data_IF_055709398096
#
_entry.id   IF_055709398096
#
_cell.length_a   1.000
_cell.length_b   1.000
_cell.length_c   1.000
_cell.angle_alpha   90.00
_cell.angle_beta   90.00
_cell.angle_gamma   90.00
#
_symmetry.space_group_name_H-M   'P 1'
#
loop_
_entity.id
_entity.type
_entity.pdbx_description
1 polymer ?
#
# COMPACT_ATOMS: atom_id res chain seq x y z
N UNK A 1 7.89 -24.09 24.86
CA UNK A 1 8.64 -24.59 23.42
C UNK A 1 7.53 -24.80 22.66
N UNK A 2 6.62 -24.13 22.03
CA UNK A 2 5.69 -24.46 20.89
C UNK A 2 6.10 -24.30 19.28
N UNK A 3 6.20 -25.63 18.77
CA UNK A 3 7.09 -25.67 17.66
C UNK A 3 5.95 -25.22 16.84
N UNK A 4 6.71 -23.96 16.32
CA UNK A 4 6.12 -23.27 14.89
C UNK A 4 6.50 -23.82 13.26
N UNK A 5 5.18 -24.71 12.96
CA UNK A 5 5.16 -25.28 12.00
C UNK A 5 5.85 -24.20 10.80
N UNK A 6 7.02 -24.66 10.02
CA UNK A 6 7.53 -23.63 8.98
C UNK A 6 6.53 -23.82 7.62
N UNK A 7 5.81 -22.91 7.63
CA UNK A 7 5.23 -22.80 6.37
C UNK A 7 6.30 -21.58 4.93
N UNK A 8 6.94 -22.68 4.74
CA UNK A 8 7.82 -22.02 3.44
C UNK A 8 7.15 -21.36 2.83
N UNK A 9 7.84 -19.88 2.80
CA UNK A 9 6.98 -18.72 1.75
C UNK A 9 7.22 -19.25 0.26
N UNK A 10 6.32 -20.13 -0.56
CA UNK A 10 6.17 -20.70 -2.00
C UNK A 10 4.95 -19.33 -1.95
N UNK A 11 5.54 -19.11 -2.67
CA UNK A 11 4.47 -18.34 -4.05
C UNK A 11 3.49 -19.17 -4.15
N UNK A 12 2.35 -19.15 -4.11
CA UNK A 12 1.32 -20.04 -4.81
C UNK A 12 1.06 -20.16 -6.34
N UNK A 13 1.66 -21.35 -6.72
CA UNK A 13 1.53 -21.41 -8.20
C UNK A 13 -0.19 -21.69 -8.29
N UNK A 14 -0.33 -20.96 -9.63
CA UNK A 14 -1.22 -20.84 -9.81
C UNK A 14 -2.28 -22.29 -9.78
N UNK A 15 -3.46 -21.74 -8.95
CA UNK A 15 -4.16 -22.84 -8.43
C UNK A 15 -5.06 -23.36 -9.71
N UNK A 16 -4.92 -24.32 -10.96
CA UNK A 16 -6.07 -24.41 -11.94
C UNK A 16 -7.16 -24.08 -11.38
N UNK A 17 -7.96 -23.35 -12.39
CA UNK A 17 -9.40 -23.01 -12.20
C UNK A 17 -10.45 -23.98 -11.90
N UNK A 18 -10.62 -24.29 -10.62
CA UNK A 18 -11.67 -24.99 -9.92
C UNK A 18 -12.94 -25.35 -11.00
N UNK A 19 -13.19 -26.20 -10.90
CA UNK A 19 -14.87 -26.87 -11.26
C UNK A 19 -16.13 -26.03 -10.32
N UNK A 20 -16.52 -25.13 -10.96
CA UNK A 20 -17.35 -24.72 -9.94
C UNK A 20 -18.30 -25.87 -9.86
N UNK A 21 -18.47 -25.94 -7.84
CA UNK A 21 -19.44 -26.50 -7.34
C UNK A 21 -21.02 -25.84 -6.35
N UNK A 22 -20.65 -24.81 -6.56
CA UNK A 22 -21.69 -23.76 -6.31
C UNK A 22 -22.03 -22.60 -6.69
N UNK A 23 -23.11 -22.25 -7.05
CA UNK A 23 -23.46 -20.79 -7.91
C UNK A 23 -24.59 -19.91 -6.82
N UNK A 24 -23.89 -19.14 -6.78
CA UNK A 24 -24.73 -17.76 -5.90
C UNK A 24 -24.32 -16.21 -6.72
N UNK A 25 -26.17 -15.66 -6.26
CA UNK A 25 -25.74 -14.76 -7.01
C UNK A 25 -26.02 -13.14 -5.75
N UNK A 26 -25.43 -12.05 -6.33
CA UNK A 26 -25.13 -11.11 -5.22
C UNK A 26 -26.04 -9.59 -6.23
N UNK A 27 -26.48 -8.56 -6.16
CA UNK A 27 -26.44 -7.30 -6.92
C UNK A 27 -25.52 -6.88 -7.08
N UNK A 28 -24.31 -6.94 -5.30
CA UNK A 28 -23.41 -5.93 -5.62
C UNK A 28 -21.73 -7.25 -5.06
N UNK A 29 -21.10 -7.11 -5.99
CA UNK A 29 -20.00 -8.27 -5.84
C UNK A 29 -18.82 -7.60 -5.38
N UNK A 30 -18.18 -7.54 -4.17
CA UNK A 30 -16.97 -6.82 -3.64
C UNK A 30 -15.64 -8.01 -3.21
N UNK A 31 -14.35 -7.53 -4.65
CA UNK A 31 -13.15 -8.18 -4.62
C UNK A 31 -12.58 -7.68 -3.91
N UNK A 32 -12.34 -7.89 -2.50
CA UNK A 32 -10.85 -7.75 -1.57
C UNK A 32 -11.58 -6.91 -0.32
N UNK A 33 -11.78 -7.49 0.81
CA UNK A 33 -12.22 -6.94 2.70
C UNK A 33 -10.83 -6.26 2.95
N UNK A 34 -10.27 -5.51 2.60
CA UNK A 34 -9.49 -4.26 2.58
C UNK A 34 -9.89 -3.44 3.07
N UNK A 35 -9.02 -2.20 3.42
CA UNK A 35 -9.31 -0.58 3.24
C UNK A 35 -10.16 0.17 2.44
N UNK A 36 -10.04 -0.59 0.86
CA UNK A 36 -11.28 -0.31 0.19
C UNK A 36 -12.55 -0.87 0.33
N UNK A 37 -12.77 -1.99 0.39
CA UNK A 37 -13.93 -3.23 0.40
C UNK A 37 -14.84 -2.65 1.28
N UNK A 38 -14.13 -2.43 2.11
CA UNK A 38 -15.14 -2.61 3.91
C UNK A 38 -15.73 -1.23 3.85
N UNK A 39 -14.32 -0.37 3.36
CA UNK A 39 -14.74 1.37 3.50
C UNK A 39 -16.13 1.55 2.38
N UNK A 40 -15.72 0.88 1.21
CA UNK A 40 -17.47 0.92 0.15
C UNK A 40 -18.44 0.42 0.16
N UNK A 41 -18.17 -0.91 0.97
CA UNK A 41 -19.38 -1.57 1.47
C UNK A 41 -19.91 -0.66 2.60
N UNK A 42 -19.43 -0.42 3.81
CA UNK A 42 -19.83 0.26 4.50
C UNK A 42 -20.51 1.84 4.17
N UNK A 43 -20.23 2.76 3.00
CA UNK A 43 -20.67 3.84 2.15
C UNK A 43 -22.03 3.60 1.64
N UNK A 44 -22.07 2.21 0.60
CA UNK A 44 -22.86 2.01 0.27
C UNK A 44 -24.48 1.48 0.88
N UNK A 45 -23.93 0.86 1.86
CA UNK A 45 -25.25 0.11 2.73
C UNK A 45 -25.76 1.14 3.53
N UNK A 46 -24.86 2.56 4.08
CA UNK A 46 -25.50 3.43 4.80
C UNK A 46 -26.06 4.27 3.61
N UNK A 47 -26.57 4.14 2.34
CA UNK A 47 -27.18 5.38 1.25
C UNK A 47 -28.02 4.34 1.56
N UNK A 48 -27.90 3.02 0.94
CA UNK A 48 -28.97 2.30 1.08
C UNK A 48 -28.58 0.67 1.90
N UNK A 49 -29.49 0.31 2.72
CA UNK A 49 -29.57 -1.01 3.45
C UNK A 49 -30.15 -1.89 2.72
N UNK A 50 -30.88 -1.60 2.11
CA UNK A 50 -31.76 -2.26 1.11
C UNK A 50 -30.89 -3.17 0.20
N UNK A 51 -29.71 -2.57 0.16
CA UNK A 51 -28.41 -3.15 -1.13
C UNK A 51 -28.14 -5.49 -0.40
N UNK A 52 -28.23 -5.74 -1.74
CA UNK A 52 -27.76 -6.75 -1.49
C UNK A 52 -26.31 -7.11 -1.39
N UNK A 53 -25.17 -7.09 -0.90
CA UNK A 53 -23.72 -6.64 -1.32
C UNK A 53 -22.86 -8.27 -0.60
N UNK A 54 -22.12 -8.73 -1.15
CA UNK A 54 -20.71 -9.53 -1.15
C UNK A 54 -19.52 -9.02 -1.05
N UNK A 55 -19.10 -9.73 -0.10
CA UNK A 55 -17.53 -8.91 0.02
C UNK A 55 -16.71 -10.52 -0.01
N UNK A 56 -16.03 -10.74 -1.14
CA UNK A 56 -15.12 -11.59 -1.30
C UNK A 56 -13.56 -11.49 -0.74
N UNK A 57 -13.08 -12.19 0.72
CA UNK A 57 -12.17 -11.62 1.30
C UNK A 57 -11.50 -12.87 2.06
N UNK A 58 -10.14 -14.00 1.29
CA UNK A 58 -10.16 -14.95 2.25
C UNK A 58 -9.70 -15.22 3.75
N UNK A 59 -8.73 -13.66 3.46
CA UNK A 59 -8.15 -13.51 5.43
C UNK A 59 -9.21 -13.55 6.59
N UNK A 60 -9.18 -14.33 7.48
CA UNK A 60 -9.76 -13.63 8.74
C UNK A 60 -9.37 -12.76 9.63
N UNK A 61 -8.37 -12.26 8.94
CA UNK A 61 -7.73 -10.87 9.37
C UNK A 61 -7.52 -9.67 8.90
N UNK A 62 -7.56 -8.49 9.33
CA UNK A 62 -7.91 -6.91 8.57
C UNK A 62 -6.44 -6.17 9.30
N UNK A 63 -5.66 -5.76 8.41
CA UNK A 63 -4.04 -4.40 8.99
C UNK A 63 -4.85 -3.54 8.79
N UNK A 64 -4.18 -2.21 9.72
CA UNK A 64 -3.98 -1.11 9.18
C UNK A 64 -2.66 -0.84 8.69
N UNK A 65 -2.31 -1.48 7.65
CA UNK A 65 -0.81 -1.39 6.83
C UNK A 65 -0.08 -0.16 7.44
N UNK A 66 -0.76 1.06 7.57
CA UNK A 66 0.09 2.12 7.58
C UNK A 66 0.66 2.18 9.18
N UNK A 67 0.12 1.21 9.63
CA UNK A 67 0.71 0.88 11.26
C UNK A 67 2.71 0.21 11.28
N UNK A 68 2.29 -0.54 9.98
CA UNK A 68 4.00 -1.51 10.08
C UNK A 68 4.77 -0.63 10.21
N UNK A 69 5.22 0.72 9.33
CA UNK A 69 6.08 1.41 9.97
C UNK A 69 6.43 1.78 10.61
N UNK A 70 5.46 1.88 11.87
CA UNK A 70 5.55 2.33 13.36
C UNK A 70 5.52 1.22 13.97
N UNK A 71 5.42 -0.22 13.74
CA UNK A 71 5.70 -1.35 14.38
C UNK A 71 7.30 -1.36 14.00
N UNK A 72 8.27 -1.58 12.66
CA UNK A 72 8.74 -1.43 12.59
C UNK A 72 9.90 -0.58 12.75
N UNK A 73 9.36 0.78 13.52
CA UNK A 73 10.08 1.92 13.90
C UNK A 73 9.82 1.77 15.40
N UNK A 74 9.34 1.13 16.22
CA UNK A 74 9.51 0.58 17.26
C UNK A 74 7.97 1.15 18.62
N UNK A 75 7.18 2.18 17.86
CA UNK A 75 6.47 2.53 18.20
C UNK A 75 5.09 1.76 18.66
N UNK A 76 4.66 0.72 17.15
CA UNK A 76 3.62 0.34 17.09
C UNK A 76 4.25 -1.47 18.00
N UNK A 77 3.30 -2.10 18.72
CA UNK A 77 3.08 -3.45 18.35
C UNK A 77 2.42 -3.83 17.40
N UNK A 78 3.19 -5.35 16.38
CA UNK A 78 1.85 -5.61 15.72
C UNK A 78 0.21 -5.95 15.74
N UNK A 79 0.10 -6.43 17.06
CA UNK A 79 -1.34 -6.74 17.49
C UNK A 79 -2.21 -5.28 17.19
N UNK A 80 -1.32 -4.15 17.69
CA UNK A 80 -2.22 -2.85 17.38
C UNK A 80 -2.78 -2.32 15.80
N UNK A 81 -2.27 -3.20 15.00
CA UNK A 81 -2.66 -2.72 13.65
C UNK A 81 -3.56 -3.72 13.22
N UNK A 82 -3.90 -4.77 13.63
CA UNK A 82 -4.95 -5.90 13.25
C UNK A 82 -5.89 -5.85 14.16
N UNK A 83 -7.01 -6.42 13.42
CA UNK A 83 -8.61 -6.51 13.94
C UNK A 83 -9.12 -8.05 13.11
N UNK A 84 -10.07 -9.18 13.72
CA UNK A 84 -10.54 -10.12 12.81
C UNK A 84 -11.51 -9.41 11.94
N UNK A 85 -11.23 -9.84 10.70
CA UNK A 85 -11.65 -8.81 9.56
C UNK A 85 -13.79 -9.19 9.90
N UNK A 86 -14.22 -10.35 10.46
CA UNK A 86 -15.55 -10.62 10.69
C UNK A 86 -16.32 -9.19 11.57
N UNK A 87 -15.12 -8.50 12.55
CA UNK A 87 -15.68 -7.77 13.28
C UNK A 87 -15.56 -6.42 12.27
N UNK A 88 -15.53 -6.73 11.12
CA UNK A 88 -15.32 -4.93 10.63
C UNK A 88 -16.38 -5.67 9.29
N UNK A 89 -16.76 -6.27 9.22
CA UNK A 89 -17.91 -6.56 8.09
C UNK A 89 -18.95 -5.90 8.07
N UNK A 90 -19.39 -5.02 7.26
CA UNK A 90 -20.41 -3.87 7.67
C UNK A 90 -21.80 -4.70 7.61
N UNK A 91 -22.93 -4.30 8.90
CA UNK A 91 -23.84 -4.98 9.13
C UNK A 91 -24.64 -4.55 7.92
N UNK A 92 -25.48 -6.05 7.50
CA UNK A 92 -26.12 -6.44 5.80
C UNK A 92 -25.00 -6.82 4.61
N UNK A 93 -24.16 -6.58 5.13
CA UNK A 93 -23.04 -7.28 4.11
C UNK A 93 -23.20 -9.14 4.19
N UNK A 94 -22.66 -9.70 3.07
CA UNK A 94 -22.52 -11.51 3.24
C UNK A 94 -20.97 -11.42 2.74
N UNK A 95 -20.41 -11.95 4.05
CA UNK A 95 -18.62 -12.25 3.26
C UNK A 95 -18.56 -13.75 2.80
N UNK A 96 -17.96 -13.80 1.87
CA UNK A 96 -17.64 -15.02 1.09
C UNK A 96 -16.12 -14.98 1.80
N UNK A 97 -15.66 -16.08 2.81
CA UNK A 97 -14.36 -16.25 2.85
C UNK A 97 -13.70 -17.36 2.01
N UNK A 98 -13.14 -16.67 1.11
CA UNK A 98 -12.83 -17.32 0.01
C UNK A 98 -11.77 -16.41 -1.31
N UNK A 99 -11.00 -16.85 -1.39
CA UNK A 99 -9.97 -16.16 -2.54
C UNK A 99 -10.77 -16.27 -4.07
N UNK A 100 -10.73 -14.89 -4.52
CA UNK A 100 -10.96 -15.32 -6.00
C UNK A 100 -9.66 -15.70 -6.92
N UNK A 101 -10.06 -16.73 -7.77
CA UNK A 101 -9.09 -16.63 -8.64
C UNK A 101 -9.28 -17.04 -10.00
N UNK A 102 -10.37 -16.41 -10.64
CA UNK A 102 -10.74 -15.81 -11.85
C UNK A 102 -11.81 -14.74 -12.13
N UNK A 103 -11.90 -13.83 -13.03
CA UNK A 103 -12.72 -12.84 -13.45
C UNK A 103 -13.63 -13.00 -14.93
N UNK A 104 -14.78 -13.46 -14.91
CA UNK A 104 -15.38 -13.46 -16.01
C UNK A 104 -16.76 -12.02 -16.44
N UNK A 105 -15.95 -11.25 -17.05
CA UNK A 105 -16.58 -10.40 -17.13
C UNK A 105 -17.44 -10.59 -18.04
N UNK A 106 -17.49 -10.84 -18.94
CA UNK A 106 -18.48 -10.76 -20.33
C UNK A 106 -19.76 -11.76 -19.46
N UNK A 107 -20.06 -12.78 -18.39
CA UNK A 107 -20.81 -13.93 -17.68
C UNK A 107 -21.23 -13.26 -16.24
N UNK A 108 -20.39 -11.62 -16.38
CA UNK A 108 -20.46 -11.08 -14.67
C UNK A 108 -20.66 -12.19 -13.52
N UNK A 109 -19.14 -12.65 -13.78
CA UNK A 109 -18.93 -13.79 -12.76
C UNK A 109 -17.36 -13.95 -12.09
N UNK A 110 -17.49 -14.20 -10.88
CA UNK A 110 -15.84 -13.94 -10.49
C UNK A 110 -16.28 -15.66 -9.79
N UNK A 111 -14.77 -16.11 -9.75
CA UNK A 111 -14.76 -17.89 -9.76
C UNK A 111 -13.78 -17.69 -8.24
N UNK A 112 -14.14 -18.32 -7.43
CA UNK A 112 -12.99 -18.60 -6.06
C UNK A 112 -12.14 -19.80 -5.97
N UNK A 113 -11.56 -20.08 -5.58
CA UNK A 113 -10.43 -20.99 -4.64
C UNK A 113 -11.06 -22.04 -4.53
N UNK A 114 -12.34 -22.01 -3.71
CA UNK A 114 -13.26 -23.44 -3.82
C UNK A 114 -14.50 -23.62 -4.59
N UNK A 115 -14.02 -23.53 -5.92
CA UNK A 115 -15.25 -23.26 -6.63
C UNK A 115 -16.49 -22.66 -7.05
N UNK A 116 -16.49 -21.65 -6.06
CA UNK A 116 -18.27 -20.81 -5.75
C UNK A 116 -17.99 -19.74 -7.14
N UNK A 117 -18.94 -19.98 -7.72
CA UNK A 117 -18.77 -18.84 -8.86
C UNK A 117 -20.35 -18.03 -8.60
N UNK A 118 -19.60 -16.88 -7.95
CA UNK A 118 -20.18 -15.33 -7.83
C UNK A 118 -20.80 -14.63 -8.72
N UNK A 119 -22.07 -14.99 -9.46
CA UNK A 119 -22.80 -13.86 -10.68
C UNK A 119 -23.11 -12.81 -9.67
N UNK A 120 -23.17 -11.48 -10.05
CA UNK A 120 -23.07 -10.20 -10.13
C UNK A 120 -23.90 -9.49 -10.98
N UNK A 121 -24.90 -8.55 -10.20
CA UNK A 121 -25.60 -6.89 -11.04
C UNK A 121 -24.17 -5.87 -11.52
N UNK A 122 -23.41 -5.97 -10.36
CA UNK A 122 -22.61 -4.44 -10.54
C UNK A 122 -20.89 -5.58 -9.63
N UNK A 123 -19.79 -5.03 -9.99
CA UNK A 123 -18.70 -5.60 -9.63
C UNK A 123 -17.98 -4.47 -8.69
N UNK A 124 -16.85 -4.61 -8.02
CA UNK A 124 -16.17 -3.58 -7.82
C UNK A 124 -14.84 -3.96 -7.24
N UNK A 125 -13.82 -4.30 -7.63
CA UNK A 125 -12.39 -4.90 -7.57
C UNK A 125 -11.10 -4.13 -6.72
N UNK A 126 -11.30 -3.90 -5.61
CA UNK A 126 -10.06 -3.52 -4.40
C UNK A 126 -9.28 -4.66 -4.17
N UNK A 127 -8.75 -5.43 -4.77
CA UNK A 127 -7.83 -6.71 -3.53
C UNK A 127 -6.72 -6.32 -3.70
N UNK A 128 -6.35 -4.99 -3.23
CA UNK A 128 -5.13 -4.48 -3.13
C UNK A 128 -4.11 -4.09 -4.02
N UNK A 129 -2.76 -4.59 -3.64
CA UNK A 129 -1.53 -5.35 -4.37
C UNK A 129 -0.72 -5.82 -4.40
N UNK A 130 -0.42 -7.07 -4.97
CA UNK A 130 0.46 -8.26 -5.04
C UNK A 130 2.06 -7.48 -4.58
N UNK A 131 2.39 -8.57 -3.87
CA UNK A 131 4.17 -8.11 -3.10
C UNK A 131 4.96 -9.53 -3.65
N UNK A 132 5.68 -9.08 -4.50
CA UNK A 132 6.48 -10.13 -5.77
C UNK A 132 7.98 -10.23 -4.93
N UNK A 133 8.07 -10.72 -4.02
CA UNK A 133 9.15 -11.65 -3.31
C UNK A 133 10.61 -11.90 -3.78
N UNK A 134 9.36 -12.70 -4.51
CA UNK A 134 10.37 -13.85 -5.35
C UNK A 134 10.95 -12.95 -7.08
N UNK A 135 10.64 -11.87 -7.43
CA UNK A 135 11.13 -11.12 -8.28
C UNK A 135 12.96 -10.58 -8.02
N UNK A 136 13.19 -10.73 -6.40
CA UNK A 136 14.48 -10.37 -5.93
C UNK A 136 15.24 -11.75 -5.82
N UNK A 137 16.17 -12.14 -6.17
CA UNK A 137 16.98 -13.46 -6.28
C UNK A 137 16.85 -13.53 -4.99
N UNK A 138 17.38 -14.62 -4.33
CA UNK A 138 17.72 -14.82 -2.16
C UNK A 138 16.73 -13.91 -1.98
N UNK A 139 15.92 -13.23 -2.31
CA UNK A 139 14.95 -13.03 -1.08
C UNK A 139 14.36 -13.71 -0.15
N UNK A 140 13.11 -14.25 -0.93
CA UNK A 140 12.55 -15.07 -0.17
C UNK A 140 13.10 -16.18 0.58
N UNK A 141 14.55 -16.75 0.66
CA UNK A 141 15.10 -17.66 1.98
C UNK A 141 15.69 -16.71 2.84
N UNK A 142 16.46 -15.25 2.64
CA UNK A 142 16.50 -14.49 3.43
C UNK A 142 15.90 -14.04 4.21
N UNK A 143 14.97 -13.36 3.95
CA UNK A 143 13.78 -12.40 4.56
C UNK A 143 13.60 -12.71 6.35
N UNK A 144 13.42 -12.04 6.95
CA UNK A 144 13.53 -12.55 8.30
C UNK A 144 14.28 -13.10 9.02
N UNK A 145 15.48 -13.09 8.56
CA UNK A 145 16.82 -13.46 9.21
C UNK A 145 17.90 -13.11 8.11
N UNK A 146 19.58 -12.88 8.71
CA UNK A 146 20.96 -12.68 7.90
C UNK A 146 20.54 -11.22 7.74
N UNK A 147 20.09 -10.37 8.58
CA UNK A 147 19.81 -9.06 8.55
C UNK A 147 18.92 -8.31 7.93
N UNK A 148 17.96 -9.47 7.17
CA UNK A 148 17.22 -8.70 5.43
C UNK A 148 15.75 -8.53 6.42
N UNK A 149 15.22 -7.82 6.12
CA UNK A 149 13.75 -7.39 6.82
C UNK A 149 13.07 -6.14 5.86
N UNK A 150 12.04 -6.43 5.97
CA UNK A 150 10.48 -5.49 5.35
C UNK A 150 9.60 -5.48 6.13
N UNK A 151 8.90 -3.95 6.41
CA UNK A 151 7.86 -3.39 6.60
C UNK A 151 6.70 -3.93 5.96
N UNK A 152 7.08 -4.36 4.66
CA UNK A 152 5.56 -4.83 3.80
C UNK A 152 4.60 -6.01 3.98
N UNK A 153 5.39 -6.69 5.49
CA UNK A 153 4.48 -8.14 5.77
C UNK A 153 4.42 -7.64 7.39
N UNK A 154 3.53 -7.85 7.77
CA UNK A 154 3.15 -8.33 9.32
C UNK A 154 4.31 -9.12 9.46
N UNK A 155 4.66 -10.20 9.28
CA UNK A 155 5.62 -11.27 10.01
C UNK A 155 6.80 -10.71 10.08
N UNK A 156 7.35 -9.62 8.85
CA UNK A 156 8.35 -9.24 9.11
C UNK A 156 8.99 -7.54 9.85
N UNK A 157 8.04 -6.94 9.27
CA UNK A 157 8.04 -5.82 10.13
C UNK A 157 8.04 -5.42 11.88
N UNK A 158 8.01 -6.58 12.63
CA UNK A 158 8.85 -6.71 14.03
C UNK A 158 10.50 -6.86 13.98
N UNK A 159 10.82 -7.85 13.27
CA UNK A 159 12.04 -7.80 13.01
C UNK A 159 12.99 -6.52 12.67
N UNK A 160 12.28 -6.39 11.54
CA UNK A 160 13.10 -4.59 11.58
C UNK A 160 13.46 -3.86 12.73
N UNK A 161 12.24 -3.77 13.33
CA UNK A 161 12.34 -3.30 14.64
C UNK A 161 13.61 -3.79 15.71
N UNK A 162 13.38 -4.81 15.46
CA UNK A 162 14.69 -5.65 16.49
C UNK A 162 16.42 -5.83 15.96
N UNK A 163 16.37 -5.67 14.52
CA UNK A 163 17.59 -5.51 13.89
C UNK A 163 18.12 -3.66 14.12
N UNK A 164 17.06 -2.58 14.13
CA UNK A 164 17.29 -1.58 14.36
C UNK A 164 18.00 -1.33 15.87
N UNK A 165 17.24 -2.14 16.96
CA UNK A 165 17.61 -2.02 17.93
C UNK A 165 18.69 -2.61 18.38
N UNK A 166 19.28 -3.67 18.07
CA UNK A 166 20.37 -4.73 18.08
C UNK A 166 21.91 -4.31 16.81
N UNK A 167 21.56 -3.36 15.87
CA UNK A 167 22.65 -2.50 15.16
C UNK A 167 23.50 -1.90 16.30
N UNK A 168 24.96 -2.13 15.89
CA UNK A 168 25.68 -1.61 16.45
C UNK A 168 27.09 -0.69 15.40
N UNK A 169 26.82 -0.59 14.23
CA UNK A 169 27.91 -0.38 13.05
C UNK A 169 27.36 -1.21 12.10
N UNK A 170 28.59 -0.61 10.72
CA UNK A 170 28.42 -1.01 9.67
C UNK A 170 27.45 -0.62 8.72
N UNK A 171 26.93 -1.33 7.49
CA UNK A 171 25.94 -0.52 6.53
C UNK A 171 24.86 -0.86 6.68
N UNK A 172 23.69 0.25 6.95
CA UNK A 172 22.56 -0.23 7.22
C UNK A 172 22.00 -0.07 5.37
N UNK A 173 21.41 -0.80 4.90
CA UNK A 173 20.26 -0.36 3.73
C UNK A 173 19.17 -0.56 3.39
N UNK A 174 18.62 0.71 2.81
CA UNK A 174 17.09 0.83 2.85
C UNK A 174 16.79 0.69 1.05
N UNK A 175 15.87 0.17 0.84
CA UNK A 175 15.93 -0.01 -0.72
C UNK A 175 14.32 0.22 -0.87
N UNK A 176 14.14 0.62 -2.50
CA UNK A 176 12.77 1.04 -3.58
C UNK A 176 13.04 0.55 -4.36
N UNK A 177 11.50 0.08 -5.18
CA UNK A 177 12.05 -0.97 -5.94
C UNK A 177 11.84 -0.53 -7.46
N UNK A 178 12.19 -0.76 -8.62
CA UNK A 178 11.65 -0.15 -10.14
C UNK A 178 10.40 -0.90 -10.52
N UNK A 179 8.86 -0.80 -9.66
CA UNK A 179 7.88 -0.96 -9.87
C UNK A 179 6.87 0.28 -9.06
N UNK A 180 5.53 0.33 -9.34
CA UNK A 180 5.03 0.48 -8.48
C UNK A 180 4.69 0.31 -7.22
N UNK A 181 4.36 0.58 -6.41
CA UNK A 181 4.36 0.83 -4.57
C UNK A 181 3.24 1.11 -3.68
N UNK A 182 2.63 -0.03 -3.04
CA UNK A 182 1.68 1.08 -1.88
C UNK A 182 2.76 1.78 -1.31
N UNK A 183 2.51 2.80 -0.73
CA UNK A 183 2.84 4.41 -0.12
C UNK A 183 4.26 4.02 -0.31
N UNK A 184 4.82 4.73 -1.61
CA UNK A 184 5.95 5.01 -1.86
C UNK A 184 7.04 5.56 -0.99
N UNK A 185 6.42 6.56 -0.11
CA UNK A 185 7.18 7.16 1.42
C UNK A 185 7.66 6.02 2.26
N UNK A 186 6.70 5.23 2.27
CA UNK A 186 7.04 4.33 3.31
C UNK A 186 8.86 3.66 3.26
N UNK A 187 9.02 3.39 2.72
CA UNK A 187 10.71 3.06 2.78
C UNK A 187 11.86 3.85 2.95
N UNK A 188 11.64 5.31 2.61
CA UNK A 188 12.52 6.28 3.78
C UNK A 188 11.95 6.08 5.14
N UNK A 189 10.99 6.20 5.06
CA UNK A 189 10.40 6.60 6.75
C UNK A 189 11.22 5.81 7.36
N UNK A 190 11.18 4.70 7.23
CA UNK A 190 11.60 3.46 7.85
C UNK A 190 13.49 3.75 8.83
N UNK A 191 14.04 3.79 7.47
CA UNK A 191 15.30 4.78 7.29
C UNK A 191 15.67 5.68 8.12
N UNK A 192 14.57 6.78 8.30
CA UNK A 192 14.70 8.06 9.07
C UNK A 192 14.26 7.74 10.39
N UNK A 193 13.73 6.94 10.85
CA UNK A 193 13.59 6.35 12.54
C UNK A 193 15.04 5.67 12.79
N UNK A 194 15.13 4.44 11.84
CA UNK A 194 16.66 3.99 12.32
C UNK A 194 17.69 4.63 12.57
N UNK A 195 18.07 5.87 11.26
CA UNK A 195 18.92 6.89 11.91
C UNK A 195 18.79 7.50 13.10
N UNK A 196 17.68 7.85 13.48
CA UNK A 196 17.12 8.32 15.02
C UNK A 196 17.79 7.58 15.89
N UNK A 197 17.52 6.32 15.93
CA UNK A 197 17.80 5.81 16.72
C UNK A 197 19.16 5.27 16.84
N UNK A 198 19.86 5.01 15.83
CA UNK A 198 21.34 4.78 15.53
C UNK A 198 22.22 6.59 16.18
N UNK A 199 21.71 7.15 16.11
CA UNK A 199 22.47 8.66 16.70
C UNK A 199 22.16 8.95 18.14
N UNK A 200 21.19 8.03 18.54
CA UNK A 200 20.49 7.68 20.01
C UNK A 200 21.49 7.38 21.01
N UNK A 201 22.20 6.64 20.01
CA UNK A 201 23.02 5.60 21.05
C UNK A 201 24.66 5.93 20.52
N UNK A 202 25.48 5.73 21.74
CA UNK A 202 26.76 5.82 21.86
C UNK A 202 27.43 5.44 20.65
N UNK A 203 28.52 6.30 19.98
CA UNK A 203 29.08 6.13 18.87
C UNK A 203 28.73 4.67 17.78
N UNK A 204 27.45 4.70 17.73
CA UNK A 204 26.58 3.89 16.73
C UNK A 204 26.77 4.32 15.50
N UNK A 205 26.01 5.64 15.38
CA UNK A 205 25.63 6.30 14.31
C UNK A 205 27.37 6.72 13.35
N UNK A 206 28.61 7.15 14.36
CA UNK A 206 29.60 7.18 13.79
C UNK A 206 30.02 6.30 12.91
N UNK A 207 29.93 4.73 13.32
CA UNK A 207 30.30 3.64 12.88
C UNK A 207 29.37 3.45 11.84
N UNK A 208 28.00 4.00 11.34
CA UNK A 208 27.04 3.66 10.18
C UNK A 208 27.64 4.81 9.19
N UNK A 209 27.10 3.62 8.37
CA UNK A 209 26.91 4.40 7.03
C UNK A 209 24.94 3.64 6.72
N UNK A 210 24.37 4.75 6.46
CA UNK A 210 22.70 4.60 6.12
C UNK A 210 22.69 5.40 4.74
N UNK A 211 22.16 4.20 3.83
CA UNK A 211 21.79 4.31 2.72
C UNK A 211 20.90 3.75 2.12
N UNK A 212 20.24 4.89 1.21
CA UNK A 212 18.77 4.73 0.42
C UNK A 212 19.36 4.57 -0.98
N UNK A 213 18.89 3.43 -1.03
CA UNK A 213 19.24 2.99 -2.73
C UNK A 213 17.68 2.91 -3.33
N UNK A 214 17.89 3.24 -4.57
CA UNK A 214 16.51 3.26 -5.29
C UNK A 214 16.73 3.85 -6.68
N UNK A 215 15.81 3.10 -7.84
CA UNK A 215 16.11 3.45 -8.98
C UNK A 215 15.53 4.51 -9.71
N UNK A 216 14.53 5.28 -8.53
CA UNK A 216 14.04 7.01 -9.14
C UNK A 216 15.67 7.27 -9.06
N UNK A 217 15.46 9.23 -9.73
CA UNK A 217 16.54 10.33 -9.86
C UNK A 217 15.72 11.29 -8.69
N UNK A 218 14.93 10.48 -8.21
CA UNK A 218 14.53 11.82 -6.87
C UNK A 218 13.93 11.22 -5.88
N UNK A 219 14.19 11.78 -4.89
CA UNK A 219 13.38 11.20 -3.73
C UNK A 219 12.08 11.18 -3.12
N UNK A 220 11.13 12.13 -3.93
CA UNK A 220 9.94 11.87 -3.79
C UNK A 220 9.36 12.89 -5.57
N UNK A 221 8.38 12.34 -5.44
CA UNK A 221 7.49 12.70 -7.22
C UNK A 221 6.92 14.42 -7.02
N UNK A 222 6.63 14.97 -6.29
CA UNK A 222 6.13 16.27 -5.78
C UNK A 222 7.44 17.07 -5.60
N UNK A 223 7.42 18.34 -6.50
CA UNK A 223 8.98 19.37 -6.45
C UNK A 223 9.24 19.67 -4.80
N UNK A 224 7.88 20.17 -4.44
CA UNK A 224 8.38 21.10 -3.19
C UNK A 224 8.81 19.66 -1.81
N UNK A 225 8.17 18.81 -2.33
CA UNK A 225 8.16 18.02 -1.08
C UNK A 225 9.62 17.13 -0.98
N UNK A 226 10.39 17.14 -2.87
CA UNK A 226 11.63 16.18 -3.15
C UNK A 226 12.53 17.61 -2.52
N UNK A 227 12.61 18.64 -2.03
CA UNK A 227 13.37 20.16 -2.21
C UNK A 227 13.70 19.30 -0.60
N UNK A 228 12.26 19.52 0.07
CA UNK A 228 12.38 19.31 1.43
C UNK A 228 13.39 18.26 1.95
N UNK A 229 12.49 17.25 1.15
CA UNK A 229 13.59 15.62 1.76
C UNK A 229 14.64 15.88 1.61
N UNK A 230 15.24 16.34 0.08
CA UNK A 230 16.65 16.68 -0.74
C UNK A 230 17.76 17.03 1.10
N UNK A 231 16.95 18.32 1.75
CA UNK A 231 17.54 19.00 3.09
C UNK A 231 17.33 17.66 4.09
N UNK A 232 16.84 17.43 4.07
CA UNK A 232 16.67 16.00 5.56
C UNK A 232 17.61 15.33 5.30
N UNK A 233 18.19 14.53 4.09
CA UNK A 233 19.16 13.56 3.53
C UNK A 233 20.43 13.95 4.24
N UNK A 234 20.51 15.31 3.51
CA UNK A 234 21.80 15.76 3.53
C UNK A 234 21.82 16.01 5.18
N UNK A 235 20.98 17.07 5.88
CA UNK A 235 21.35 17.42 7.07
C UNK A 235 21.60 15.99 8.22
N UNK A 236 20.68 15.19 8.30
CA UNK A 236 20.73 13.52 7.93
C UNK A 236 22.60 12.78 7.70
N UNK A 237 23.27 13.18 6.88
CA UNK A 237 24.16 12.55 6.37
C UNK A 237 24.01 11.44 5.73
N UNK A 238 22.49 11.05 5.34
CA UNK A 238 22.11 9.61 4.68
C UNK A 238 22.96 9.86 2.84
N UNK A 239 23.60 8.79 2.89
CA UNK A 239 23.95 8.46 1.51
C UNK A 239 22.94 8.04 0.30
N UNK A 240 22.62 8.47 -0.33
CA UNK A 240 21.42 8.18 -1.59
C UNK A 240 21.80 8.09 -2.77
N UNK A 241 21.64 6.56 -3.24
CA UNK A 241 22.02 5.83 -4.73
C UNK A 241 21.00 6.30 -5.43
N UNK A 242 20.91 7.00 -6.18
CA UNK A 242 19.75 7.20 -7.11
C UNK A 242 19.76 6.28 -8.48
N UNK A 243 18.83 6.14 -9.23
CA UNK A 243 19.29 4.58 -10.17
C UNK A 243 20.21 2.94 -9.91
N UNK A 244 19.46 2.80 -8.78
CA UNK A 244 20.41 2.04 -8.06
C UNK A 244 19.37 0.70 -7.40
N UNK A 245 18.67 -0.27 -8.39
CA UNK A 245 17.54 -1.29 -7.87
C UNK A 245 18.25 -2.42 -7.94
N UNK A 246 17.71 -2.63 -6.27
CA UNK A 246 17.65 -4.74 -5.96
C UNK A 246 17.81 -5.52 -6.61
N UNK A 247 18.55 -6.49 -6.86
CA UNK A 247 18.46 -7.26 -8.14
C UNK A 247 18.48 -8.73 -7.10
N UNK A 248 19.61 -9.14 -6.31
CA UNK A 248 19.77 -10.47 -5.40
C UNK A 248 20.17 -10.10 -3.99
N UNK A 249 19.70 -10.51 -3.23
CA UNK A 249 20.08 -10.75 -1.84
C UNK A 249 21.15 -12.41 -1.62
N UNK A 250 22.45 -12.11 -1.25
CA UNK A 250 22.67 -13.06 -0.65
C UNK A 250 23.05 -13.17 0.99
N UNK A 251 22.15 -13.65 1.33
CA UNK A 251 21.92 -13.96 2.61
C UNK A 251 23.02 -14.45 3.67
N UNK A 252 23.91 -15.25 3.40
CA UNK A 252 24.50 -15.91 4.24
C UNK A 252 26.21 -15.53 4.07
N UNK A 253 26.44 -13.92 3.17
CA UNK A 253 27.50 -13.24 3.01
C UNK A 253 27.43 -11.92 3.39
N UNK A 254 25.94 -12.10 3.96
CA UNK A 254 25.16 -10.45 3.77
C UNK A 254 25.33 -9.47 2.88
N UNK A 255 25.42 -9.80 1.50
CA UNK A 255 25.73 -8.86 0.30
C UNK A 255 24.64 -8.43 -0.12
N UNK A 256 24.71 -7.48 -1.18
CA UNK A 256 22.82 -6.96 -1.38
C UNK A 256 23.71 -6.76 -3.08
N UNK A 257 23.41 -6.99 -4.20
CA UNK A 257 23.45 -6.68 -5.58
C UNK A 257 22.34 -5.61 -5.91
N UNK A 258 22.96 -4.38 -6.46
CA UNK A 258 21.66 -3.34 -6.84
C UNK A 258 22.46 -3.53 -8.81
N UNK A 259 21.50 -3.51 -9.89
CA UNK A 259 21.66 -2.95 -11.02
C UNK A 259 21.38 -1.35 -10.88
N UNK A 260 22.65 -0.62 -11.40
CA UNK A 260 22.81 0.41 -11.93
C UNK A 260 22.03 1.09 -13.37
N UNK A 261 21.11 1.57 -13.55
CA UNK A 261 20.34 2.87 -14.40
C UNK A 261 21.53 3.76 -15.17
N UNK A 262 20.94 3.74 -16.55
CA UNK A 262 21.97 4.40 -17.06
C UNK A 262 20.09 6.14 -17.26
N UNK A 263 20.64 7.03 -18.28
CA UNK A 263 19.37 8.03 -18.06
C UNK A 263 18.55 7.56 -18.88
N UNK A 264 18.59 6.01 -20.15
CA UNK A 264 17.31 5.95 -20.75
C UNK A 264 16.29 4.28 -19.89
N UNK A 265 17.40 4.49 -18.87
CA UNK A 265 16.57 3.20 -17.77
C UNK A 265 17.47 1.61 -18.35
N UNK A 266 18.72 1.60 -19.33
CA UNK A 266 19.22 0.11 -19.03
C UNK A 266 20.01 0.06 -18.63
N UNK A 267 20.26 -1.23 -17.81
CA UNK A 267 21.46 -1.82 -16.74
C UNK A 267 23.11 -1.61 -17.19
N UNK A 268 23.51 -0.31 -16.61
CA UNK A 268 25.05 -0.64 -17.04
C UNK A 268 26.07 -1.00 -16.77
N UNK A 269 25.35 -1.36 -15.16
CA UNK A 269 27.12 -1.67 -14.42
C UNK A 269 25.50 -2.29 -13.14
N UNK A 270 26.58 -3.19 -12.65
CA UNK A 270 26.08 -4.09 -11.55
C UNK A 270 27.34 -3.50 -10.23
N UNK A 271 26.26 -3.49 -9.03
CA UNK A 271 27.54 -3.04 -7.58
C UNK A 271 27.07 -4.08 -6.70
N UNK A 272 27.91 -4.71 -5.96
CA UNK A 272 27.38 -5.12 -4.46
C UNK A 272 28.16 -4.48 -3.27
N UNK A 273 26.95 -4.51 -2.36
CA UNK A 273 27.36 -3.48 -1.07
C UNK A 273 26.93 -4.46 -0.20
N UNK A 274 27.62 -4.94 1.00
CA UNK A 274 27.51 -5.48 2.36
C UNK A 274 26.66 -4.75 3.57
N UNK A 275 26.41 -5.39 4.06
CA UNK A 275 25.31 -4.83 4.96
C UNK A 275 24.98 -5.40 6.10
N UNK A 276 25.01 -4.81 7.20
CA UNK A 276 24.60 -5.43 8.65
C UNK A 276 22.80 -5.44 8.72
N UNK A 277 22.30 -4.87 8.39
CA UNK A 277 21.09 -4.26 8.28
C UNK A 277 20.31 -4.08 6.70
N UNK A 278 19.42 -4.60 5.88
CA UNK A 278 18.98 -4.40 4.72
C UNK A 278 17.37 -4.36 4.94
N UNK A 279 16.87 -3.20 4.85
CA UNK A 279 14.79 -2.98 4.91
C UNK A 279 14.64 -3.26 3.03
N UNK A 280 14.34 -3.90 3.16
CA UNK A 280 14.09 -4.59 1.55
C UNK A 280 12.56 -3.39 1.66
N UNK A 281 12.17 -3.02 0.37
CA UNK A 281 10.91 -2.47 -0.57
C UNK A 281 11.01 -3.69 -1.66
N UNK A 282 9.88 -4.71 -1.52
CA UNK A 282 9.98 -5.41 -2.57
C UNK A 282 9.58 -4.60 -4.03
N UNK A 283 9.63 -5.37 -4.43
CA UNK A 283 8.88 -5.55 -6.04
C UNK A 283 6.88 -5.53 -5.72
N UNK A 284 6.49 -4.81 -6.66
CA UNK A 284 4.49 -5.22 -6.37
C UNK A 284 4.31 -4.91 -7.72
N UNK A 285 2.97 -5.53 -7.77
CA UNK A 285 1.86 -5.97 -9.27
C UNK A 285 0.47 -5.95 -8.81
N UNK A 286 -0.45 -5.88 -9.79
CA UNK A 286 -1.40 -6.17 -9.38
C UNK A 286 -1.45 -7.76 -8.86
N UNK A 287 -2.21 -7.74 -8.26
CA UNK A 287 -2.63 -9.68 -7.97
C UNK A 287 -2.85 -10.68 -9.32
N UNK A 288 -2.32 -11.23 -9.28
CA UNK A 288 -2.35 -12.01 -10.85
C UNK A 288 -3.90 -12.48 -11.12
N UNK A 289 -4.64 -12.95 -10.72
CA UNK A 289 -5.98 -13.20 -11.31
C UNK A 289 -6.74 -11.95 -11.99
N UNK A 290 -5.95 -10.53 -11.96
CA UNK A 290 -6.40 -9.72 -12.41
C UNK A 290 -5.65 -9.31 -13.41
N UNK A 291 -4.52 -9.83 -13.59
CA UNK A 291 -3.46 -9.74 -14.58
C UNK A 291 -4.00 -10.60 -15.29
N UNK A 292 -4.32 -11.36 -15.41
CA UNK A 292 -4.58 -12.03 -16.65
C UNK A 292 -6.34 -12.26 -16.83
N UNK A 293 -7.12 -11.08 -16.66
CA UNK A 293 -8.41 -10.98 -16.87
C UNK A 293 -8.24 -10.01 -17.84
N UNK A 294 -9.72 -9.54 -18.67
CA UNK A 294 -10.42 -8.72 -19.41
C UNK A 294 -10.31 -7.68 -18.39
N UNK A 295 -10.26 -7.29 -17.58
CA UNK A 295 -10.42 -6.23 -17.06
C UNK A 295 -9.18 -5.45 -16.47
N UNK A 296 -7.82 -5.90 -16.94
CA UNK A 296 -6.46 -5.65 -16.80
C UNK A 296 -6.39 -4.24 -17.77
N UNK A 297 -5.79 -2.93 -17.57
CA UNK A 297 -5.02 -1.99 -18.42
C UNK A 297 -4.20 -2.82 -19.66
N UNK A 298 -4.63 -2.57 -20.86
CA UNK A 298 -3.96 -3.45 -22.59
C UNK A 298 -2.47 -3.04 -22.37
N UNK A 299 -1.67 -3.70 -22.48
CA UNK A 299 0.30 -3.53 -22.75
C UNK A 299 0.44 -2.69 -21.19
N UNK A 300 -0.04 -3.21 -20.08
CA UNK A 300 0.66 -2.81 -19.06
C UNK A 300 0.75 -4.07 -18.15
N UNK A 301 2.55 -4.34 -18.07
CA UNK A 301 2.74 -5.27 -17.39
C UNK A 301 2.89 -5.59 -15.43
N UNK A 302 2.46 -4.54 -15.23
CA UNK A 302 1.88 -4.50 -13.96
C UNK A 302 0.49 -5.02 -13.75
N UNK A 303 -0.39 -5.08 -14.83
CA UNK A 303 -1.97 -5.53 -15.14
C UNK A 303 -2.63 -4.79 -13.84
N UNK A 304 -2.98 -3.99 -13.81
CA UNK A 304 -3.87 -3.29 -13.19
C UNK A 304 -5.21 -2.68 -13.86
N UNK A 305 -6.25 -2.98 -12.83
CA UNK A 305 -7.63 -2.32 -13.42
C UNK A 305 -8.20 -1.37 -14.52
N UNK A 306 -8.37 -1.27 -15.48
CA UNK A 306 -8.71 -0.55 -16.29
C UNK A 306 -9.96 0.59 -15.89
N UNK A 307 -9.57 1.76 -15.55
CA UNK A 307 -10.67 2.69 -15.26
C UNK A 307 -10.37 3.78 -15.51
N UNK A 308 -11.46 4.56 -15.36
CA UNK A 308 -12.08 5.98 -15.64
C UNK A 308 -11.17 7.11 -14.93
N UNK A 309 -10.21 7.59 -14.68
CA UNK A 309 -9.46 8.08 -13.36
C UNK A 309 -10.70 9.42 -12.50
N UNK A 310 -11.90 9.30 -12.99
CA UNK A 310 -12.35 10.89 -12.36
C UNK A 310 -13.54 9.92 -11.52
N UNK A 311 -14.09 8.75 -12.88
CA UNK A 311 -15.46 8.39 -12.20
C UNK A 311 -15.29 7.03 -11.23
N UNK A 312 -14.33 6.69 -11.62
CA UNK A 312 -13.61 5.60 -11.34
C UNK A 312 -14.40 4.02 -11.24
N UNK A 313 -15.18 4.00 -12.87
CA UNK A 313 -16.17 2.75 -13.25
C UNK A 313 -14.74 2.65 -14.54
N UNK A 314 -15.07 0.92 -15.00
CA UNK A 314 -14.03 0.79 -15.23
C UNK A 314 -14.40 0.67 -17.05
N UNK A 315 -13.52 1.16 -18.10
CA UNK A 315 -13.59 2.08 -19.41
C UNK A 315 -14.45 1.13 -20.28
N UNK A 316 -14.23 -0.38 -20.19
CA UNK A 316 -15.06 -1.44 -21.05
C UNK A 316 -16.29 -2.26 -20.45
N UNK A 317 -16.18 -2.21 -19.20
CA UNK A 317 -17.38 -2.56 -18.85
C UNK A 317 -17.98 -1.72 -17.61
N UNK A 318 -19.21 -1.13 -17.83
CA UNK A 318 -19.77 -0.37 -17.56
C UNK A 318 -19.87 -0.59 -15.69
N UNK A 319 -20.41 -2.05 -15.73
CA UNK A 319 -21.13 -2.17 -14.53
C UNK A 319 -19.98 -2.71 -13.05
N UNK A 320 -18.60 -2.39 -13.80
CA UNK A 320 -17.46 -2.65 -12.98
C UNK A 320 -17.53 -1.71 -12.67
N UNK A 321 -16.27 -1.57 -11.52
CA UNK A 321 -16.06 -0.24 -10.67
C UNK A 321 -14.93 -1.03 -9.83
N UNK A 322 -13.51 -0.07 -9.89
CA UNK A 322 -12.35 -0.43 -9.31
C UNK A 322 -12.07 0.85 -8.70
N UNK A 323 -10.73 0.66 -7.20
CA UNK A 323 -10.61 1.83 -6.36
C UNK A 323 -9.42 0.86 -5.75
N UNK A 324 -8.80 1.96 -4.81
CA UNK A 324 -7.25 1.36 -4.13
C UNK A 324 -6.35 1.44 -4.58
N UNK A 325 -5.16 -0.02 -4.61
CA UNK A 325 -4.65 -0.27 -5.37
C UNK A 325 -4.29 -0.99 -6.15
N UNK A 326 -4.85 -2.28 -6.41
CA UNK A 326 -5.78 -2.18 -7.96
C UNK A 326 -5.98 -1.73 -9.11
N UNK A 327 -6.28 -0.45 -8.63
CA UNK A 327 -6.77 0.64 -9.73
C UNK A 327 -5.90 1.20 -10.34
N UNK A 328 -6.06 1.65 -11.93
CA UNK A 328 -5.06 2.36 -13.01
C UNK A 328 -5.12 3.57 -12.80
N UNK A 329 -5.54 3.95 -11.54
CA UNK A 329 -5.90 5.55 -11.43
C UNK A 329 -4.27 5.93 -11.10
N UNK A 330 -4.21 7.10 -11.89
CA UNK A 330 -2.96 7.81 -11.93
C UNK A 330 -2.57 8.67 -10.37
N UNK A 331 -2.64 8.06 -9.61
CA UNK A 331 -2.01 8.91 -8.09
C UNK A 331 -1.42 7.80 -7.10
N UNK A 332 -0.71 7.93 -6.31
CA UNK A 332 -0.29 7.34 -5.41
C UNK A 332 -0.95 6.27 -4.51
N UNK A 333 -0.66 5.36 -4.93
CA UNK A 333 -1.52 4.08 -4.16
C UNK A 333 -1.60 4.31 -2.30
N UNK A 334 -2.46 4.67 -1.53
CA UNK A 334 -2.49 4.98 -0.33
C UNK A 334 -4.02 4.83 0.23
N UNK A 335 -4.09 4.78 2.04
CA UNK A 335 -5.05 4.44 2.42
C UNK A 335 -6.09 6.03 2.00
N UNK A 336 -5.39 6.80 1.85
CA UNK A 336 -6.03 8.50 1.71
C UNK A 336 -6.56 8.48 0.63
N UNK A 337 -5.68 7.77 -0.26
CA UNK A 337 -6.35 7.85 -1.78
C UNK A 337 -7.78 6.81 -1.74
N UNK A 338 -7.63 5.57 -0.61
CA UNK A 338 -9.22 4.95 -0.69
C UNK A 338 -9.67 5.78 0.47
N UNK A 339 -9.95 6.83 0.70
CA UNK A 339 -10.55 7.42 1.64
C UNK A 339 -11.72 8.64 0.80
N UNK A 340 -11.22 9.13 -0.14
CA UNK A 340 -11.72 9.69 -1.35
C UNK A 340 -12.31 8.57 -2.32
N UNK A 341 -11.80 7.86 -2.91
CA UNK A 341 -11.87 7.03 -3.86
C UNK A 341 -13.49 6.52 -3.74
N UNK A 342 -13.77 6.20 -2.25
CA UNK A 342 -14.66 5.08 -1.69
C UNK A 342 -16.31 6.08 -2.06
N UNK A 343 -16.08 7.20 -1.42
CA UNK A 343 -16.92 7.69 -1.85
C UNK A 343 -17.74 7.71 -3.64
N UNK A 344 -16.44 8.03 -4.14
CA UNK A 344 -17.03 8.53 -5.80
C UNK A 344 -17.36 7.06 -5.93
N UNK A 345 -16.65 6.08 -5.86
CA UNK A 345 -17.24 5.00 -6.31
C UNK A 345 -18.46 4.88 -5.64
N UNK A 346 -18.98 4.43 -4.53
CA UNK A 346 -20.41 4.44 -4.14
C UNK A 346 -21.56 5.40 -4.94
N UNK A 347 -21.09 6.52 -4.91
CA UNK A 347 -22.10 7.28 -5.44
C UNK A 347 -22.12 7.22 -6.80
N UNK A 348 -21.18 6.86 -7.87
CA UNK A 348 -21.45 6.52 -9.01
C UNK A 348 -22.10 5.13 -9.44
N UNK A 349 -21.80 4.35 -8.82
CA UNK A 349 -22.62 2.97 -8.94
C UNK A 349 -23.82 3.00 -8.40
N UNK A 350 -24.02 3.52 -7.50
CA UNK A 350 -26.06 3.91 -6.99
C UNK A 350 -26.27 5.27 -8.15
N UNK A 351 -25.81 5.90 -8.84
CA UNK A 351 -26.13 6.42 -9.76
C UNK A 351 -26.33 5.64 -11.12
N UNK A 352 -25.35 4.97 -11.41
CA UNK A 352 -25.71 4.26 -12.67
C UNK A 352 -26.40 3.14 -12.76
N UNK A 353 -26.76 2.31 -11.02
CA UNK A 353 -27.97 1.66 -11.23
C UNK A 353 -29.39 2.55 -10.96
N UNK A 354 -29.42 3.72 -11.18
CA UNK A 354 -30.43 4.38 -10.99
C UNK A 354 -30.62 4.84 -12.56
N UNK A 355 -30.15 4.63 -13.61
CA UNK A 355 -30.01 5.51 -14.94
C UNK A 355 -29.29 6.79 -15.01
N UNK A 356 -28.77 7.13 -13.68
CA UNK A 356 -28.42 8.63 -13.96
C UNK A 356 -26.99 8.74 -13.99
N UNK A 357 -26.69 10.15 -14.93
CA UNK A 357 -25.19 10.44 -14.98
C UNK A 357 -24.07 10.46 -13.77
N UNK A 358 -22.92 9.94 -14.01
CA UNK A 358 -22.18 9.91 -12.86
C UNK A 358 -21.49 11.16 -12.77
N UNK A 359 -21.74 11.73 -11.71
CA UNK A 359 -21.17 13.40 -11.40
C UNK A 359 -20.43 13.26 -10.22
N UNK A 360 -20.06 12.24 -9.24
CA UNK A 360 -18.94 12.37 -8.73
C UNK A 360 -17.79 12.15 -9.28
N UNK A 361 -16.68 13.10 -9.29
CA UNK A 361 -15.24 13.04 -9.90
C UNK A 361 -14.11 12.75 -8.81
N UNK A 362 -12.95 11.83 -8.94
CA UNK A 362 -12.13 11.78 -8.17
C UNK A 362 -10.80 12.71 -8.34
N UNK A 363 -10.47 13.24 -7.35
CA UNK A 363 -9.52 14.76 -7.88
C UNK A 363 -8.09 14.28 -8.25
N UNK A 364 -7.62 12.62 -7.74
CA UNK A 364 -6.43 12.38 -7.54
C UNK A 364 -6.31 12.44 -6.15
N UNK A 365 -6.46 13.21 -5.00
CA UNK A 365 -6.02 13.21 -3.98
C UNK A 365 -5.95 11.93 -3.28
N UNK A 366 -4.19 12.14 -2.57
CA UNK A 366 -3.76 11.25 -1.73
C UNK A 366 -2.59 11.81 -0.23
N UNK A 367 -2.84 11.34 0.46
CA UNK A 367 -1.93 11.32 1.17
C UNK A 367 -0.60 10.60 1.73
N UNK A 368 0.75 10.86 1.91
CA UNK A 368 1.67 10.32 2.68
C UNK A 368 2.12 10.98 3.49
N UNK A 369 1.45 10.56 4.80
CA UNK A 369 2.56 11.11 6.08
C UNK A 369 4.03 10.56 6.28
N UNK A 370 4.85 11.69 5.77
CA UNK A 370 6.08 11.53 5.39
C UNK A 370 7.30 11.50 7.00
N UNK A 371 7.27 10.49 7.87
CA UNK A 371 8.04 10.12 9.13
C UNK A 371 9.22 10.50 8.44
N UNK A 372 10.53 11.44 8.95
CA UNK A 372 11.56 12.08 8.95
C UNK A 372 12.39 11.92 10.10
N UNK A 373 11.59 11.50 11.20
CA UNK A 373 12.55 11.03 12.52
C UNK A 373 10.81 11.03 13.78
N UNK A 374 11.62 10.49 14.65
CA UNK A 374 10.37 10.76 15.98
C UNK A 374 10.73 12.36 16.42
N UNK A 375 9.18 12.13 16.27
CA UNK A 375 8.45 13.74 16.70
C UNK A 375 8.45 14.39 15.43
N UNK A 376 9.14 13.85 14.17
CA UNK A 376 8.67 14.95 13.11
C UNK A 376 8.10 13.92 11.72
N UNK A 377 7.17 14.81 11.21
CA UNK A 377 6.33 14.35 10.46
C UNK A 377 5.44 15.37 9.48
N UNK A 378 6.32 15.17 7.78
CA UNK A 378 5.75 15.85 6.45
C UNK A 378 4.10 15.47 6.29
N UNK A 379 3.38 15.75 6.43
CA UNK A 379 2.01 15.81 6.15
C UNK A 379 2.22 15.92 4.20
N UNK A 380 2.32 15.00 3.65
CA UNK A 380 2.23 15.39 2.37
C UNK A 380 1.44 14.92 1.86
N UNK A 381 0.49 15.99 1.55
CA UNK A 381 -1.22 15.93 0.68
C UNK A 381 -0.97 16.63 -0.60
N UNK A 382 -1.32 15.67 -1.86
CA UNK A 382 -1.31 16.38 -3.02
C UNK A 382 -2.07 15.65 -3.83
N UNK A 383 -2.48 16.37 -4.89
CA UNK A 383 -3.21 15.25 -6.32
C UNK A 383 -2.23 14.89 -6.89
N UNK A 384 -2.03 13.37 -6.97
CA UNK A 384 -1.79 12.65 -7.91
C UNK A 384 -1.37 13.14 -9.25
N UNK A 385 -2.95 13.94 -10.25
CA UNK A 385 -3.27 14.08 -11.61
C UNK A 385 -2.00 14.74 -12.14
N UNK A 386 -2.01 16.26 -10.66
CA UNK A 386 -1.01 17.17 -11.44
C UNK A 386 -0.13 17.63 -10.26
N UNK A 387 0.21 16.74 -9.51
CA UNK A 387 1.79 16.87 -8.62
C UNK A 387 1.11 18.08 -7.43
N UNK A 388 0.13 18.95 -7.20
CA UNK A 388 0.03 20.10 -6.48
C UNK A 388 -0.03 19.80 -4.89
N UNK A 389 0.46 20.15 -4.29
CA UNK A 389 0.41 19.90 -3.18
C UNK A 389 -0.87 20.67 -2.47
N UNK A 390 -1.65 19.89 -1.33
CA UNK A 390 -2.96 20.41 -0.51
C UNK A 390 -2.85 20.23 0.94
N UNK A 391 -4.10 20.50 1.58
CA UNK A 391 -4.04 20.25 2.42
C UNK A 391 -5.22 20.49 3.44
N UNK A 392 -5.34 19.25 4.01
CA UNK A 392 -6.43 19.21 5.11
C UNK A 392 -6.78 19.94 6.02
N UNK A 393 -5.43 20.84 6.41
CA UNK A 393 -5.11 21.27 7.77
C UNK A 393 -4.97 23.06 7.49
N UNK A 394 -5.45 23.74 8.12
CA UNK A 394 -5.06 25.55 8.13
C UNK A 394 -3.57 25.37 8.56
N UNK A 395 -2.50 24.33 8.07
CA UNK A 395 -0.93 24.66 7.74
C UNK A 395 -0.09 24.20 6.68
N UNK A 396 0.83 24.99 6.67
CA UNK A 396 1.46 24.59 5.78
C UNK A 396 2.29 23.20 6.23
N UNK A 397 1.85 22.33 4.48
CA UNK A 397 1.76 20.78 4.24
C UNK A 397 3.45 20.71 4.25
N UNK A 398 4.26 21.81 3.46
CA UNK A 398 5.50 21.35 3.49
C UNK A 398 6.44 21.88 4.11
N UNK A 399 6.14 21.38 5.68
CA UNK A 399 6.91 21.45 6.85
C UNK A 399 6.92 20.20 7.73
N UNK A 400 8.26 19.71 8.47
CA UNK A 400 8.48 19.29 9.22
C UNK A 400 7.83 19.34 10.76
N UNK A 401 6.50 18.77 11.42
CA UNK A 401 5.59 19.00 12.55
C UNK A 401 5.57 17.79 13.77
N UNK A 402 5.61 18.24 14.68
CA UNK A 402 5.54 17.52 16.02
C UNK A 402 3.71 17.19 15.61
N UNK A 403 3.08 17.72 15.86
CA UNK A 403 1.26 18.08 15.66
C UNK A 403 1.21 16.44 14.29
N UNK A 404 1.54 16.91 13.49
CA UNK A 404 1.83 15.94 12.83
C UNK A 404 2.04 14.41 12.25
N UNK A 405 2.83 14.23 13.39
CA UNK A 405 3.87 12.97 13.86
C UNK A 405 2.83 12.16 15.58
N UNK A 406 1.79 13.14 16.03
CA UNK A 406 0.89 12.93 16.79
C UNK A 406 -0.48 12.48 15.77
N UNK A 407 -0.71 13.37 14.66
CA UNK A 407 -1.60 13.14 13.47
C UNK A 407 -1.70 11.38 13.15
N UNK A 408 -0.04 11.02 12.74
CA UNK A 408 0.14 9.93 11.99
C UNK A 408 -0.07 8.52 13.39
N UNK A 409 0.36 8.99 14.23
CA UNK A 409 0.72 7.71 15.01
C UNK A 409 -0.66 7.38 16.04
N UNK A 410 -1.49 8.14 16.53
CA UNK A 410 -2.45 8.49 17.54
C UNK A 410 -3.67 8.56 16.96
N UNK A 411 -4.27 9.67 15.99
CA UNK A 411 -5.54 10.24 15.18
C UNK A 411 -5.90 9.02 14.53
N UNK A 412 -4.90 9.11 13.04
CA UNK A 412 -4.76 8.29 12.00
C UNK A 412 -5.20 6.80 12.34
N UNK A 413 -4.62 5.75 12.97
CA UNK A 413 -5.16 4.73 13.50
C UNK A 413 -6.41 4.58 14.07
N UNK A 414 -7.37 5.40 14.91
CA UNK A 414 -8.43 5.88 15.79
C UNK A 414 -9.55 6.11 14.43
N UNK A 415 -9.41 7.05 13.83
CA UNK A 415 -9.77 7.68 12.22
C UNK A 415 -10.09 6.54 11.04
N UNK A 416 -8.96 5.46 10.87
CA UNK A 416 -9.39 4.27 10.49
C UNK A 416 -10.24 3.41 10.74
N UNK A 417 -10.33 2.84 12.07
CA UNK A 417 -11.07 1.95 12.55
C UNK A 417 -12.10 2.56 12.64
N UNK A 418 -12.25 3.62 12.99
CA UNK A 418 -13.62 4.32 13.66
C UNK A 418 -14.42 5.30 12.75
N UNK A 419 -13.77 5.71 12.02
CA UNK A 419 -14.72 6.50 10.80
C UNK A 419 -14.39 6.02 9.13
N UNK A 420 -13.26 5.80 8.97
CA UNK A 420 -13.25 5.23 7.60
C UNK A 420 -13.78 3.81 7.37
N UNK A 421 -13.64 2.74 7.74
CA UNK A 421 -14.35 1.56 7.65
C UNK A 421 -15.55 1.65 8.18
N UNK A 422 -16.12 2.20 8.84
CA UNK A 422 -17.45 2.66 9.13
C UNK A 422 -18.21 3.93 8.03
N UNK A 423 -17.24 3.56 6.89
CA UNK A 423 -18.15 4.69 6.03
C UNK A 423 -18.49 6.03 6.39
N UNK A 424 -17.96 6.72 7.25
CA UNK A 424 -18.07 8.06 7.99
C UNK A 424 -17.38 9.20 6.86
N UNK A 425 -17.93 10.50 6.78
CA UNK A 425 -17.22 11.53 5.77
C UNK A 425 -15.49 11.45 5.89
N UNK A 426 -15.13 12.48 5.51
CA UNK A 426 -13.72 12.15 5.20
C UNK A 426 -13.41 13.90 5.94
N UNK A 427 -12.92 13.86 6.94
CA UNK A 427 -12.86 14.50 8.11
C UNK A 427 -12.24 16.04 7.27
N UNK A 428 -11.09 16.23 6.25
CA UNK A 428 -10.54 17.34 5.83
C UNK A 428 -11.65 18.00 5.10
N UNK A 429 -12.80 17.75 4.86
CA UNK A 429 -13.82 18.47 3.95
C UNK A 429 -15.03 19.34 5.55
N UNK A 430 -14.49 19.28 6.86
CA UNK A 430 -15.26 19.37 7.53
C UNK A 430 -14.34 21.01 7.82
N UNK A 431 -13.22 21.00 7.98
CA UNK A 431 -12.05 21.70 7.93
C UNK A 431 -11.10 22.93 7.09
N UNK A 432 -12.16 22.75 6.16
CA UNK A 432 -11.43 23.68 4.58
C UNK A 432 -12.23 24.81 5.02
N UNK A 433 -12.97 25.56 5.83
CA UNK A 433 -13.36 26.72 5.67
C UNK A 433 -11.73 27.39 6.62
N UNK A 434 -10.87 26.85 6.61
CA UNK A 434 -9.66 27.49 6.81
C UNK A 434 -8.60 26.89 6.09
N UNK A 435 -8.76 26.83 4.82
CA UNK A 435 -7.36 26.34 4.50
C UNK A 435 -6.21 27.45 4.06
N UNK A 436 -5.42 26.84 4.22
CA UNK A 436 -4.11 27.36 3.86
C UNK A 436 -3.83 27.49 2.39
N UNK A 437 -3.47 28.70 2.10
CA UNK A 437 -3.41 29.38 0.82
C UNK A 437 -1.78 29.92 0.51
N UNK A 438 -1.26 29.47 -0.19
CA UNK A 438 0.30 29.07 -0.99
C UNK A 438 0.77 30.42 -0.70
#
# INVERSE_FOLDING_TARGET
MATLTSETAQTPALTAVPAVSKTVHYQIAIVGGGAAGITTASVLLKRNSQLDVAIIEPSNKHYYQPGWTLTGGGIFQIQDTVRNQRDLIPAGATWIQDRVVKLDPDRNAVITQEGIEVLYEYLILCPGIQVDWHLIKGLPEAIGKNGVTSNYSPKYAPYTWELIQKFSGGNALFTFPNTPIKCGGAPQKVMYMADDVFRSKWGVRQRSNVMFLTPATKMFAVPEYYALLDKVVKEREIDVKFRHNLKEIKGESKAAIFDIFDTSGNVVDEVTYQYEMIHVAPPQSAPDFIKQSPLATPNNSYGWVDVDQYTMQHNRYPNVFALGDASSAPTSKTAAAVRKQAPVVAENLLAFMAAKPLNAKYDGYTCCPLITGYDKTIMSEFSGYTATPMSSFPLNPIKERWIMWKMKTDILPWVYWNRMLKGAKFEGDYIKFLQWKK
#
